data_IF_504554642388
#
_entry.id   IF_504554642388
#
_cell.length_a   1.000
_cell.length_b   1.000
_cell.length_c   1.000
_cell.angle_alpha   90.00
_cell.angle_beta   90.00
_cell.angle_gamma   90.00
#
_symmetry.space_group_name_H-M   'P 1'
#
loop_
_entity.id
_entity.type
_entity.pdbx_description
1 polymer ?
#
# COMPACT_ATOMS: atom_id res chain seq x y z
N UNK A 1 -41.16 -10.80 -8.02
CA UNK A 1 -40.28 -11.36 -8.65
C UNK A 1 -39.81 -10.33 -10.24
N UNK A 2 -38.79 -9.72 -10.08
CA UNK A 2 -37.81 -8.51 -10.54
C UNK A 2 -36.64 -8.13 -10.34
N UNK A 3 -35.78 -8.51 -10.92
CA UNK A 3 -34.29 -8.35 -10.03
C UNK A 3 -33.59 -7.35 -11.20
N UNK A 4 -33.58 -6.09 -11.20
CA UNK A 4 -32.93 -5.23 -11.52
C UNK A 4 -31.19 -5.35 -12.10
N UNK A 5 -30.73 -5.37 -12.90
CA UNK A 5 -29.98 -5.74 -12.88
C UNK A 5 -29.13 -4.51 -12.93
N UNK A 6 -27.77 -3.93 -12.19
CA UNK A 6 -27.62 -2.67 -12.01
C UNK A 6 -26.83 -2.36 -13.47
N UNK A 7 -27.46 -0.61 -13.55
CA UNK A 7 -26.54 0.02 -15.11
C UNK A 7 -25.10 0.14 -14.45
N UNK A 8 -24.26 -0.30 -15.76
CA UNK A 8 -22.95 0.00 -16.07
C UNK A 8 -22.37 1.27 -15.19
N UNK A 9 -21.52 2.15 -15.38
CA UNK A 9 -20.73 3.42 -15.18
C UNK A 9 -21.30 3.99 -15.94
N UNK A 10 -21.84 5.42 -15.32
CA UNK A 10 -22.65 6.42 -16.67
C UNK A 10 -22.03 6.83 -17.81
N UNK A 11 -23.01 6.79 -18.85
CA UNK A 11 -22.22 7.30 -20.29
C UNK A 11 -22.41 9.12 -19.50
N UNK A 12 -21.07 9.45 -19.48
CA UNK A 12 -20.83 11.51 -19.59
C UNK A 12 -21.68 11.97 -21.23
N UNK A 13 -22.50 12.79 -20.74
CA UNK A 13 -22.71 13.14 -21.90
C UNK A 13 -21.44 14.11 -22.32
N UNK A 14 -21.55 14.34 -24.20
CA UNK A 14 -20.76 15.53 -24.66
C UNK A 14 -21.02 16.87 -24.29
N UNK A 15 -20.12 17.73 -23.54
CA UNK A 15 -20.68 19.67 -23.78
C UNK A 15 -19.51 19.89 -24.38
N UNK A 16 -19.71 20.05 -25.31
CA UNK A 16 -19.07 20.94 -26.28
C UNK A 16 -17.70 21.95 -25.67
N UNK A 17 -16.69 22.13 -26.97
CA UNK A 17 -15.34 22.53 -26.50
C UNK A 17 -15.26 24.28 -26.63
N UNK A 18 -15.57 24.54 -25.42
CA UNK A 18 -14.69 26.15 -24.88
C UNK A 18 -13.31 26.06 -24.88
N UNK A 19 -12.90 26.29 -25.77
CA UNK A 19 -11.20 26.76 -25.54
C UNK A 19 -11.01 27.76 -24.55
N UNK A 20 -10.04 27.49 -23.12
CA UNK A 20 -9.58 28.30 -22.25
C UNK A 20 -7.98 27.91 -22.23
N UNK A 21 -7.15 28.71 -22.45
CA UNK A 21 -5.84 28.62 -22.60
C UNK A 21 -5.15 28.43 -21.52
N UNK A 22 -5.02 26.90 -21.02
CA UNK A 22 -4.37 26.93 -19.72
C UNK A 22 -2.83 26.95 -19.95
N UNK A 23 -1.64 27.62 -19.31
CA UNK A 23 -0.95 28.11 -18.76
C UNK A 23 0.04 26.37 -18.96
N UNK A 24 0.88 25.89 -19.61
CA UNK A 24 1.53 24.96 -19.58
C UNK A 24 2.10 25.09 -18.11
N UNK A 25 2.20 24.63 -17.41
CA UNK A 25 2.90 23.99 -16.15
C UNK A 25 3.50 22.33 -17.01
N UNK A 26 4.21 21.94 -17.49
CA UNK A 26 5.09 20.68 -18.11
C UNK A 26 5.41 19.66 -16.91
N UNK A 27 4.71 19.08 -16.32
CA UNK A 27 4.95 18.16 -15.68
C UNK A 27 6.59 17.13 -16.63
N UNK A 28 7.24 16.96 -15.60
CA UNK A 28 8.91 16.59 -16.80
C UNK A 28 8.37 15.19 -16.53
N UNK A 29 8.99 14.95 -17.99
CA UNK A 29 9.14 13.13 -17.52
C UNK A 29 10.18 12.60 -16.51
N UNK A 30 9.32 11.83 -16.00
CA UNK A 30 10.37 11.78 -14.66
C UNK A 30 10.96 9.84 -14.99
N UNK A 31 11.99 10.28 -15.12
CA UNK A 31 12.59 8.88 -14.90
C UNK A 31 12.99 8.98 -13.55
N UNK A 32 12.33 7.81 -12.56
CA UNK A 32 12.59 7.63 -11.22
C UNK A 32 13.42 7.96 -11.07
N UNK A 33 14.10 8.78 -10.54
CA UNK A 33 15.18 9.39 -9.39
C UNK A 33 15.61 7.95 -8.86
N UNK A 34 16.93 7.26 -8.80
CA UNK A 34 17.36 6.54 -8.04
C UNK A 34 17.16 6.17 -6.81
N UNK A 35 17.01 5.38 -6.26
CA UNK A 35 16.57 5.09 -4.72
C UNK A 35 17.83 5.68 -3.91
N UNK A 36 17.28 6.55 -2.44
CA UNK A 36 19.18 6.75 -2.06
C UNK A 36 19.53 4.86 -1.63
N UNK A 37 20.95 5.22 -1.11
CA UNK A 37 21.21 4.14 -0.59
C UNK A 37 20.95 3.45 0.88
N UNK A 38 20.74 2.02 0.32
CA UNK A 38 19.78 1.76 1.84
C UNK A 38 20.99 1.59 3.29
N UNK A 39 20.33 1.85 3.94
CA UNK A 39 21.13 2.26 5.19
C UNK A 39 21.15 0.60 5.86
N UNK A 40 22.32 -0.16 6.05
CA UNK A 40 22.08 -1.41 7.02
C UNK A 40 21.17 -1.51 7.99
N UNK A 41 21.21 -0.17 9.02
CA UNK A 41 20.40 -0.33 9.90
C UNK A 41 19.17 -0.08 9.87
N UNK A 42 18.41 0.21 8.55
CA UNK A 42 17.36 0.77 8.41
C UNK A 42 16.04 -0.50 7.88
N UNK A 43 15.03 -0.61 7.95
CA UNK A 43 14.67 -1.19 6.99
C UNK A 43 13.85 -0.31 6.27
N UNK A 44 14.01 -0.97 4.98
CA UNK A 44 13.35 -0.17 3.63
C UNK A 44 11.76 -0.87 3.61
N UNK A 45 10.96 -0.05 3.43
CA UNK A 45 9.36 -0.57 3.69
C UNK A 45 9.16 -0.12 2.33
N UNK A 46 8.05 -0.92 1.29
CA UNK A 46 7.39 -0.30 0.45
C UNK A 46 5.89 -0.85 0.32
N UNK A 47 4.87 -0.22 0.17
CA UNK A 47 3.74 -0.31 -0.02
C UNK A 47 2.76 0.12 -1.38
N UNK A 48 2.13 -0.85 -1.86
CA UNK A 48 1.51 -0.73 -2.83
C UNK A 48 0.62 -1.53 -2.94
N UNK A 49 -1.09 -0.66 -3.40
CA UNK A 49 -1.96 -0.97 -3.99
C UNK A 49 -2.11 -1.91 -5.16
N UNK A 50 -1.92 -3.23 -5.32
CA UNK A 50 -1.52 -4.07 -6.72
C UNK A 50 -3.00 -3.99 -7.44
N UNK A 51 -4.12 -4.01 -7.23
CA UNK A 51 -5.55 -4.27 -7.38
C UNK A 51 -5.58 -5.55 -8.33
N UNK A 52 -5.00 -6.07 -7.60
CA UNK A 52 -5.28 -7.96 -7.82
C UNK A 52 -3.81 -8.50 -8.06
N UNK A 53 -3.65 -9.95 -7.84
CA UNK A 53 -2.34 -10.14 -7.76
C UNK A 53 -1.95 -10.62 -8.85
N UNK A 54 -3.05 -11.52 -9.90
CA UNK A 54 -2.88 -12.48 -10.94
C UNK A 54 -1.94 -11.81 -12.12
N UNK A 55 -1.88 -10.65 -12.26
CA UNK A 55 -1.08 -10.47 -13.83
C UNK A 55 0.52 -10.35 -12.89
N UNK A 56 0.68 -9.86 -11.40
CA UNK A 56 1.98 -10.19 -11.07
C UNK A 56 2.54 -12.00 -11.33
N UNK A 57 1.46 -13.15 -11.52
CA UNK A 57 1.88 -14.35 -11.27
C UNK A 57 2.44 -15.00 -12.25
N UNK A 58 1.67 -14.46 -13.90
CA UNK A 58 1.55 -14.69 -15.23
C UNK A 58 3.26 -15.05 -15.83
N UNK A 59 3.43 -16.25 -16.23
CA UNK A 59 4.83 -16.45 -16.88
C UNK A 59 4.60 -15.39 -18.28
N UNK A 60 5.87 -14.99 -18.57
CA UNK A 60 6.00 -13.97 -20.02
C UNK A 60 5.44 -15.08 -21.09
N UNK A 61 4.64 -14.41 -21.65
CA UNK A 61 4.06 -15.77 -22.36
C UNK A 61 5.75 -16.10 -23.82
N UNK A 62 6.53 -14.91 -23.94
CA UNK A 62 7.88 -15.43 -24.51
C UNK A 62 8.32 -17.31 -24.19
N UNK A 63 7.52 -17.57 -23.30
CA UNK A 63 8.30 -18.85 -22.36
C UNK A 63 7.65 -19.72 -23.11
N UNK A 64 6.66 -19.96 -24.66
CA UNK A 64 5.80 -20.45 -25.39
C UNK A 64 6.51 -20.68 -26.52
N UNK A 65 7.03 -19.36 -26.75
CA UNK A 65 7.88 -19.43 -28.01
C UNK A 65 9.18 -19.62 -28.14
N UNK A 66 9.57 -20.47 -28.55
CA UNK A 66 11.14 -21.08 -28.70
C UNK A 66 11.25 -19.80 -29.51
N UNK A 67 12.79 -19.78 -29.75
CA UNK A 67 13.46 -18.77 -30.64
C UNK A 67 13.90 -19.10 -31.76
N UNK A 68 13.07 -19.31 -32.91
CA UNK A 68 13.74 -19.69 -34.04
C UNK A 68 14.55 -18.50 -34.61
N UNK A 69 15.67 -19.13 -34.73
CA UNK A 69 16.93 -18.39 -35.00
C UNK A 69 16.95 -17.38 -35.73
N UNK A 70 16.65 -16.33 -35.49
CA UNK A 70 16.61 -15.05 -36.47
C UNK A 70 18.37 -14.53 -36.84
N UNK A 71 18.59 -14.95 -38.13
CA UNK A 71 20.01 -14.28 -38.24
C UNK A 71 20.02 -12.64 -38.17
N UNK A 72 20.88 -12.19 -37.82
CA UNK A 72 21.59 -11.35 -37.71
C UNK A 72 21.21 -9.68 -37.96
N UNK A 73 20.75 -8.61 -36.46
CA UNK A 73 21.10 -7.59 -36.96
C UNK A 73 22.20 -7.25 -35.85
N UNK A 74 23.22 -6.79 -35.88
CA UNK A 74 24.12 -6.04 -35.29
C UNK A 74 23.51 -4.47 -34.80
N UNK A 75 22.66 -4.53 -33.60
CA UNK A 75 22.53 -3.40 -33.48
C UNK A 75 22.53 -3.16 -31.64
N UNK A 76 23.60 -3.24 -30.93
CA UNK A 76 24.08 -3.55 -29.82
C UNK A 76 23.46 -2.33 -28.75
N UNK A 77 21.97 -1.98 -28.76
CA UNK A 77 21.58 -2.10 -27.42
C UNK A 77 20.46 -2.52 -26.79
N UNK A 78 20.31 -3.22 -25.66
CA UNK A 78 19.82 -4.34 -24.88
C UNK A 78 17.98 -3.45 -24.74
N UNK A 79 17.40 -3.40 -25.96
CA UNK A 79 16.05 -3.33 -25.88
C UNK A 79 15.46 -3.97 -24.74
N UNK A 80 15.67 -3.31 -23.48
CA UNK A 80 14.49 -3.50 -22.57
C UNK A 80 13.24 -3.72 -22.42
N UNK A 81 12.93 -4.80 -23.59
CA UNK A 81 11.49 -5.54 -23.42
C UNK A 81 10.68 -5.48 -22.07
N UNK A 82 9.80 -4.86 -21.78
CA UNK A 82 8.93 -4.46 -20.79
C UNK A 82 9.12 -5.76 -20.29
N UNK A 83 9.76 -6.46 -19.06
CA UNK A 83 9.78 -7.36 -18.11
C UNK A 83 7.99 -7.38 -17.67
N UNK A 84 7.49 -8.56 -17.81
CA UNK A 84 6.12 -8.68 -17.42
C UNK A 84 5.95 -8.46 -16.02
N UNK A 85 5.02 -7.92 -15.33
CA UNK A 85 4.53 -7.80 -14.04
C UNK A 85 4.97 -8.87 -13.21
N UNK A 86 6.10 -9.00 -12.29
CA UNK A 86 6.44 -9.62 -11.74
C UNK A 86 6.93 -9.19 -10.05
N UNK A 87 6.65 -9.86 -9.17
CA UNK A 87 7.02 -9.70 -8.07
C UNK A 87 8.57 -9.77 -7.42
N UNK A 88 9.40 -11.02 -7.99
CA UNK A 88 10.46 -11.27 -7.82
C UNK A 88 11.49 -9.72 -8.53
N UNK A 89 10.98 -9.41 -9.88
CA UNK A 89 11.73 -8.48 -10.92
C UNK A 89 11.19 -7.07 -9.82
N UNK A 90 10.55 -6.90 -9.20
CA UNK A 90 9.88 -5.74 -8.62
C UNK A 90 11.28 -5.51 -7.21
N UNK A 91 10.86 -6.85 -6.44
CA UNK A 91 12.05 -6.58 -5.47
C UNK A 91 13.59 -6.85 -5.76
N UNK A 92 14.01 -7.38 -7.29
CA UNK A 92 14.88 -7.27 -7.14
C UNK A 92 14.98 -5.73 -8.23
N UNK A 93 14.52 -4.81 -8.72
CA UNK A 93 14.92 -3.82 -8.99
C UNK A 93 14.71 -2.70 -8.24
N UNK A 94 14.18 -2.78 -7.04
CA UNK A 94 14.60 -1.63 -5.69
C UNK A 94 14.80 -2.05 -4.80
N UNK A 95 15.93 -3.08 -5.07
CA UNK A 95 17.19 -3.22 -4.38
C UNK A 95 16.98 -4.48 -2.94
N UNK A 96 15.88 -4.86 -3.46
CA UNK A 96 15.32 -6.02 -2.36
C UNK A 96 15.35 -5.71 -0.84
N UNK A 97 14.09 -4.85 -1.03
CA UNK A 97 13.48 -4.08 0.36
C UNK A 97 13.01 -4.84 1.23
N UNK A 98 13.30 -4.22 2.91
CA UNK A 98 13.32 -5.61 3.66
C UNK A 98 11.91 -6.21 3.88
N UNK A 99 10.88 -5.26 3.69
CA UNK A 99 9.35 -5.35 3.72
C UNK A 99 8.50 -4.76 1.90
N UNK A 100 7.73 -4.88 1.63
CA UNK A 100 6.87 -4.99 0.54
C UNK A 100 5.44 -5.51 1.00
N UNK A 101 5.01 -4.62 1.20
CA UNK A 101 2.97 -4.34 1.38
C UNK A 101 2.31 -4.44 0.06
N UNK A 102 1.28 -5.16 0.15
CA UNK A 102 0.86 -5.07 -1.33
C UNK A 102 -0.90 -5.08 -0.60
N UNK A 103 -2.14 -4.60 -1.31
CA UNK A 103 -2.99 -4.18 -0.71
C UNK A 103 -4.07 -4.61 -1.83
N UNK A 104 -5.52 -5.04 -2.24
CA UNK A 104 -6.01 -5.06 -2.75
C UNK A 104 -5.63 -6.48 -3.52
N UNK A 105 -5.18 -7.69 -2.84
CA UNK A 105 -4.45 -8.92 -3.45
C UNK A 105 -5.64 -9.75 -4.04
N UNK A 106 -7.10 -9.47 -4.02
CA UNK A 106 -8.25 -10.03 -4.55
C UNK A 106 -8.01 -11.64 -4.31
N UNK A 107 -7.76 -12.39 -3.21
CA UNK A 107 -7.59 -13.34 -3.70
C UNK A 107 -8.30 -14.01 -2.53
N UNK A 108 -9.08 -15.22 -2.60
CA UNK A 108 -10.25 -15.61 -1.59
C UNK A 108 -9.57 -16.65 -0.66
N UNK A 109 -9.96 -16.62 0.62
CA UNK A 109 -9.34 -17.69 1.44
C UNK A 109 -9.05 -19.12 1.45
N UNK A 110 -9.86 -19.66 0.82
CA UNK A 110 -9.97 -20.60 0.04
C UNK A 110 -8.90 -21.18 -1.64
N UNK A 111 -8.52 -20.18 -1.95
CA UNK A 111 -7.67 -20.18 -2.82
C UNK A 111 -6.38 -20.31 -2.46
N UNK A 112 -5.86 -21.88 -2.17
CA UNK A 112 -4.77 -21.91 -1.80
C UNK A 112 -3.91 -22.09 -2.86
N UNK A 113 -4.29 -22.41 -4.26
CA UNK A 113 -3.51 -22.24 -5.30
C UNK A 113 -3.19 -21.13 -5.52
N UNK A 114 -4.03 -19.81 -5.78
CA UNK A 114 -3.23 -18.55 -6.21
C UNK A 114 -2.11 -18.28 -4.58
N UNK A 115 -2.28 -18.51 -3.18
CA UNK A 115 -1.71 -18.30 -2.21
C UNK A 115 -0.40 -18.72 -2.42
N UNK A 116 -0.63 -20.14 -2.93
CA UNK A 116 1.07 -21.01 -3.22
C UNK A 116 1.94 -20.06 -3.99
N UNK A 117 0.98 -19.89 -5.52
CA UNK A 117 1.74 -19.52 -6.36
C UNK A 117 2.41 -17.96 -6.16
N UNK A 118 1.92 -17.38 -5.34
CA UNK A 118 2.91 -16.13 -4.63
C UNK A 118 3.66 -16.58 -3.82
N UNK A 119 3.84 -17.48 -2.71
CA UNK A 119 4.67 -17.90 -2.51
C UNK A 119 5.95 -18.42 -3.41
N UNK A 120 5.39 -19.59 -4.28
CA UNK A 120 6.54 -19.74 -4.88
C UNK A 120 6.92 -18.79 -6.19
N UNK A 121 6.97 -17.41 -6.45
CA UNK A 121 7.13 -16.93 -7.01
C UNK A 121 8.36 -15.81 -6.29
N UNK A 122 7.87 -15.90 -4.84
CA UNK A 122 9.06 -15.14 -4.07
C UNK A 122 10.05 -16.34 -3.92
N UNK A 123 10.22 -16.88 -4.21
CA UNK A 123 11.24 -18.30 -3.78
C UNK A 123 11.82 -19.13 -4.94
N UNK A 124 11.64 -18.17 -5.95
CA UNK A 124 12.37 -18.77 -7.56
C UNK A 124 13.30 -17.39 -7.95
N UNK A 125 14.28 -17.70 -8.29
CA UNK A 125 15.49 -16.77 -8.54
C UNK A 125 15.14 -16.75 -10.01
N UNK A 126 15.25 -15.09 -10.40
CA UNK A 126 15.03 -15.00 -11.83
C UNK A 126 16.44 -15.47 -12.77
N UNK A 127 16.18 -15.81 -13.96
CA UNK A 127 17.37 -16.38 -14.91
C UNK A 127 18.63 -15.41 -14.64
N UNK A 128 18.33 -14.15 -14.53
CA UNK A 128 19.35 -12.94 -14.22
C UNK A 128 20.26 -13.31 -13.02
N UNK A 129 19.56 -14.02 -11.79
CA UNK A 129 20.42 -13.86 -10.36
C UNK A 129 20.72 -15.60 -10.59
N UNK A 130 20.48 -16.43 -11.55
CA UNK A 130 20.97 -17.45 -11.62
C UNK A 130 21.98 -17.59 -12.42
N UNK A 131 22.90 -16.64 -13.20
CA UNK A 131 23.68 -16.51 -13.80
C UNK A 131 25.54 -16.57 -12.78
N UNK A 132 24.91 -15.90 -11.31
CA UNK A 132 26.00 -15.74 -10.59
C UNK A 132 25.50 -16.09 -9.26
N UNK A 133 26.48 -16.83 -8.71
CA UNK A 133 25.80 -17.30 -7.34
C UNK A 133 25.87 -16.16 -6.28
N UNK A 134 26.77 -15.20 -6.40
CA UNK A 134 27.11 -13.88 -5.41
C UNK A 134 25.83 -12.51 -5.74
N UNK A 135 25.17 -12.92 -7.29
CA UNK A 135 23.93 -11.87 -7.76
C UNK A 135 22.13 -12.42 -7.08
N UNK A 136 22.47 -13.84 -6.10
CA UNK A 136 21.28 -13.81 -5.70
C UNK A 136 20.36 -13.42 -4.70
N UNK A 137 19.70 -12.76 -4.93
CA UNK A 137 18.54 -11.97 -4.27
C UNK A 137 18.05 -13.00 -2.89
N UNK A 138 17.80 -12.10 -1.73
CA UNK A 138 17.31 -12.77 -0.52
C UNK A 138 16.36 -13.60 -1.17
N UNK A 139 15.52 -14.56 -0.39
CA UNK A 139 14.20 -15.62 -0.12
C UNK A 139 13.29 -14.65 0.52
N UNK A 140 12.19 -14.56 0.20
CA UNK A 140 11.13 -13.78 1.23
C UNK A 140 9.92 -14.87 1.56
N UNK A 141 9.06 -14.61 2.56
CA UNK A 141 8.01 -15.55 2.88
C UNK A 141 6.50 -14.34 2.81
N UNK A 142 5.93 -14.72 2.17
CA UNK A 142 4.25 -14.12 2.38
C UNK A 142 3.46 -14.71 3.56
N UNK A 143 2.65 -13.67 4.01
CA UNK A 143 1.57 -13.59 4.84
C UNK A 143 0.79 -12.77 3.98
N UNK A 144 -0.61 -13.66 4.63
CA UNK A 144 -2.05 -13.21 4.28
C UNK A 144 -3.22 -12.30 4.67
N UNK A 145 -4.05 -12.02 4.90
CA UNK A 145 -5.01 -11.52 5.40
C UNK A 145 -6.23 -11.13 4.82
N UNK A 146 -6.84 -12.72 4.45
CA UNK A 146 -7.82 -12.59 3.07
C UNK A 146 -9.38 -11.96 3.81
N UNK A 147 -10.34 -11.60 3.00
CA UNK A 147 -11.73 -11.72 3.85
C UNK A 147 -12.51 -12.70 4.03
N UNK A 148 -13.13 -12.81 5.42
CA UNK A 148 -13.95 -14.08 6.23
C UNK A 148 -15.61 -13.61 6.20
N UNK A 149 -15.53 -11.74 5.79
CA UNK A 149 -17.03 -11.59 6.01
C UNK A 149 -17.94 -11.72 4.82
N UNK A 150 -18.43 -12.95 4.83
CA UNK A 150 -19.75 -13.56 3.68
C UNK A 150 -20.95 -12.22 3.36
N UNK A 151 -21.31 -11.23 4.30
CA UNK A 151 -22.04 -10.32 3.42
C UNK A 151 -21.67 -9.24 2.82
N UNK A 152 -20.24 -8.86 3.45
CA UNK A 152 -19.61 -7.55 2.91
C UNK A 152 -18.45 -7.68 1.84
N UNK A 153 -17.63 -8.95 1.95
CA UNK A 153 -16.69 -9.21 1.46
C UNK A 153 -17.27 -10.29 0.20
N UNK A 154 -17.97 -10.35 -1.00
CA UNK A 154 -18.21 -11.16 -1.38
C UNK A 154 -17.51 -11.17 -2.53
N UNK A 155 -16.83 -9.78 -3.46
CA UNK A 155 -16.92 -10.25 -4.76
C UNK A 155 -17.60 -10.25 -6.06
N UNK A 156 -16.94 -9.94 -6.99
CA UNK A 156 -17.68 -10.69 -8.43
C UNK A 156 -18.63 -12.34 -7.72
N UNK A 157 -20.05 -11.96 -8.32
CA UNK A 157 -20.58 -13.39 -8.51
C UNK A 157 -20.29 -14.24 -7.02
N UNK A 158 -19.70 -13.71 -6.08
CA UNK A 158 -19.80 -14.39 -4.74
C UNK A 158 -18.59 -15.15 -4.61
N UNK A 159 -17.27 -15.05 -5.40
CA UNK A 159 -16.57 -15.34 -5.64
C UNK A 159 -14.86 -15.19 -4.19
N UNK A 160 -15.50 -14.45 -3.33
CA UNK A 160 -14.58 -13.70 -2.19
C UNK A 160 -13.21 -13.31 -2.37
N UNK A 161 -13.14 -13.03 -3.95
CA UNK A 161 -12.04 -12.55 -4.72
C UNK A 161 -12.19 -11.04 -4.53
N UNK A 162 -11.68 -10.35 -3.72
CA UNK A 162 -12.04 -8.74 -3.29
C UNK A 162 -11.22 -8.35 -2.08
N UNK A 163 -10.69 -7.58 -2.09
CA UNK A 163 -10.04 -6.78 -1.03
C UNK A 163 -8.74 -7.47 -0.46
N UNK A 164 -8.33 -7.95 0.43
CA UNK A 164 -7.21 -8.74 1.24
C UNK A 164 -5.77 -8.02 1.07
N UNK A 165 -4.84 -8.09 2.19
CA UNK A 165 -3.84 -7.50 1.73
C UNK A 165 -2.49 -9.31 2.62
N UNK A 166 -1.47 -9.06 1.47
CA UNK A 166 -0.30 -9.85 1.27
C UNK A 166 0.92 -8.64 2.25
N UNK A 167 1.44 -9.52 2.94
CA UNK A 167 2.96 -8.78 3.64
C UNK A 167 4.04 -10.02 3.42
N UNK A 168 4.79 -9.44 2.23
CA UNK A 168 5.97 -9.85 1.78
C UNK A 168 7.23 -9.60 2.79
N UNK A 169 7.98 -10.19 3.58
CA UNK A 169 8.92 -9.77 4.22
C UNK A 169 9.96 -10.86 3.88
N UNK A 170 11.20 -9.83 3.68
CA UNK A 170 12.67 -10.82 3.30
C UNK A 170 13.26 -11.74 4.51
N UNK A 171 13.21 -12.98 4.22
CA UNK A 171 13.42 -14.23 4.96
C UNK A 171 14.47 -13.55 6.40
N UNK A 172 15.56 -13.32 6.23
CA UNK A 172 17.03 -13.19 7.04
C UNK A 172 16.84 -12.31 7.75
N UNK A 173 16.12 -10.94 7.60
CA UNK A 173 15.31 -10.20 8.73
C UNK A 173 14.88 -11.15 9.94
N UNK A 174 14.81 -12.53 10.10
CA UNK A 174 14.18 -13.75 11.53
C UNK A 174 15.59 -13.70 12.24
N UNK A 175 17.11 -13.73 11.57
CA UNK A 175 17.86 -13.66 12.16
C UNK A 175 18.22 -12.34 13.05
N UNK A 176 18.05 -11.38 12.81
CA UNK A 176 18.05 -9.71 13.22
C UNK A 176 17.40 -9.84 14.35
N UNK A 177 15.83 -9.66 13.99
CA UNK A 177 14.71 -9.51 14.93
C UNK A 177 13.67 -10.26 14.71
N UNK A 178 13.41 -10.50 15.97
CA UNK A 178 11.97 -11.19 16.14
C UNK A 178 10.65 -10.52 15.35
N UNK A 179 10.28 -11.44 14.52
CA UNK A 179 9.20 -10.94 13.90
C UNK A 179 8.02 -11.85 13.79
N UNK A 180 6.88 -10.74 14.25
CA UNK A 180 5.34 -11.82 14.91
C UNK A 180 4.61 -10.92 13.89
N UNK A 181 3.63 -11.86 13.38
CA UNK A 181 2.38 -11.66 12.26
C UNK A 181 1.60 -11.73 12.93
N UNK A 182 0.22 -10.79 13.12
CA UNK A 182 -1.30 -11.22 12.99
C UNK A 182 -1.83 -10.04 12.09
N UNK A 183 -3.43 -10.18 12.82
CA UNK A 183 -4.33 -9.16 12.12
C UNK A 183 -5.22 -8.82 13.71
N UNK A 184 -5.97 -7.88 13.18
CA UNK A 184 -7.28 -7.43 14.17
C UNK A 184 -8.26 -8.62 14.21
N UNK A 185 -9.37 -8.38 15.53
CA UNK A 185 -10.24 -9.11 15.60
C UNK A 185 -11.83 -8.80 15.17
N UNK A 186 -11.88 -7.48 15.14
CA UNK A 186 -13.04 -6.38 14.16
C UNK A 186 -12.54 -6.13 12.80
N UNK A 187 -11.65 -6.39 12.37
CA UNK A 187 -11.65 -6.55 10.67
C UNK A 187 -11.87 -8.04 10.27
N UNK A 188 -13.02 -8.36 9.62
CA UNK A 188 -13.16 -9.46 9.04
C UNK A 188 -13.08 -9.53 7.43
N UNK A 189 -12.97 -8.14 6.78
CA UNK A 189 -13.14 -7.65 5.26
C UNK A 189 -11.65 -8.29 5.12
N UNK A 190 -10.69 -8.21 5.85
CA UNK A 190 -9.41 -8.85 5.05
C UNK A 190 -8.25 -7.58 4.94
N UNK A 191 -8.58 -6.29 5.53
CA UNK A 191 -8.05 -5.38 5.26
C UNK A 191 -6.64 -4.57 5.95
N UNK A 192 -6.24 -5.78 7.06
CA UNK A 192 -5.32 -5.01 8.26
C UNK A 192 -4.43 -6.22 8.05
N UNK A 193 -2.89 -6.11 8.34
CA UNK A 193 -2.33 -6.98 8.25
C UNK A 193 -1.28 -6.35 9.49
N UNK A 194 -0.31 -6.61 10.41
CA UNK A 194 0.60 -6.31 11.34
C UNK A 194 1.68 -6.70 11.30
N UNK A 195 3.14 -6.25 11.26
CA UNK A 195 4.01 -6.91 11.13
C UNK A 195 4.67 -6.31 12.46
N UNK A 196 5.07 -6.81 13.68
CA UNK A 196 4.99 -7.10 14.82
C UNK A 196 6.61 -7.07 15.09
N UNK A 197 8.16 -5.80 15.11
CA UNK A 197 9.32 -6.26 14.72
C UNK A 197 9.94 -5.73 16.22
N UNK A 198 10.81 -6.67 16.91
CA UNK A 198 11.13 -6.48 17.90
C UNK A 198 13.16 -6.73 17.86
N UNK A 199 13.66 -5.61 18.27
CA UNK A 199 15.01 -5.41 17.80
C UNK A 199 15.41 -7.48 19.35
N UNK A 200 16.72 -8.03 18.36
CA UNK A 200 17.25 -8.88 19.60
C UNK A 200 18.18 -8.37 20.46
N UNK A 201 18.66 -7.53 20.43
CA UNK A 201 19.72 -7.00 21.37
C UNK A 201 19.45 -5.25 22.06
N UNK A 202 17.91 -5.14 21.83
CA UNK A 202 17.38 -3.56 22.41
C UNK A 202 15.99 -3.88 22.71
N UNK A 203 15.58 -3.21 23.92
CA UNK A 203 14.09 -2.98 23.81
C UNK A 203 12.82 -2.52 22.84
N UNK A 204 14.07 -2.20 21.38
CA UNK A 204 13.47 -1.40 20.50
C UNK A 204 11.94 -2.14 19.70
N UNK A 205 11.30 -1.87 19.53
CA UNK A 205 9.81 -2.66 18.71
C UNK A 205 8.93 -1.68 18.31
N UNK A 206 8.53 -2.30 16.99
CA UNK A 206 8.05 -1.47 15.91
C UNK A 206 6.76 -2.40 15.44
N UNK A 207 5.35 -1.89 15.85
CA UNK A 207 4.53 -2.03 14.89
C UNK A 207 4.24 -1.71 13.40
N UNK A 208 4.46 -2.18 12.31
CA UNK A 208 4.20 -2.37 10.92
C UNK A 208 2.78 -2.32 10.47
N UNK A 209 1.61 -1.79 10.24
CA UNK A 209 0.74 -1.88 9.76
C UNK A 209 0.83 -1.83 7.65
N UNK A 210 0.09 -3.11 7.47
CA UNK A 210 -0.35 -3.24 6.45
C UNK A 210 -1.96 -2.73 5.80
N UNK A 211 -2.21 -1.66 5.66
CA UNK A 211 -3.73 -1.61 5.45
C UNK A 211 -4.37 -0.83 4.38
N UNK A 212 -5.85 -1.83 3.60
CA UNK A 212 -6.72 -1.45 3.07
C UNK A 212 -7.54 -0.57 3.30
N UNK A 213 -7.69 0.29 3.59
CA UNK A 213 -8.60 1.25 4.18
C UNK A 213 -10.27 1.47 3.64
N UNK A 214 -11.16 1.43 4.38
CA UNK A 214 -12.54 1.00 3.96
C UNK A 214 -12.53 2.47 2.80
N UNK A 215 -12.93 1.65 1.67
CA UNK A 215 -13.20 2.71 0.40
C UNK A 215 -15.25 3.51 0.88
N UNK A 216 -15.66 4.58 0.58
CA UNK A 216 -16.74 5.26 1.64
C UNK A 216 -17.66 5.19 -0.02
N UNK A 217 -19.10 4.58 0.44
CA UNK A 217 -20.02 4.52 -0.96
C UNK A 217 -21.34 4.37 0.02
N UNK A 218 -22.39 4.82 -0.25
CA UNK A 218 -23.64 4.24 0.02
C UNK A 218 -24.03 2.94 0.07
N UNK A 219 -23.47 2.00 -0.63
CA UNK A 219 -23.65 0.53 -0.27
C UNK A 219 -24.31 -0.02 0.95
N UNK A 220 -25.03 -0.29 1.53
CA UNK A 220 -25.47 -0.94 2.82
C UNK A 220 -24.43 -1.79 3.30
N UNK A 221 -24.24 -1.36 4.34
CA UNK A 221 -22.88 -2.06 5.42
C UNK A 221 -23.91 -2.94 6.49
N UNK A 222 -23.52 -4.51 6.25
CA UNK A 222 -24.33 -5.35 7.02
C UNK A 222 -23.47 -5.82 8.49
N UNK A 223 -24.21 -6.21 9.22
CA UNK A 223 -23.71 -6.61 10.53
C UNK A 223 -22.88 -8.49 10.26
N UNK A 224 -21.37 -8.54 10.70
CA UNK A 224 -20.63 -10.14 10.16
C UNK A 224 -21.30 -11.09 10.75
N UNK A 225 -21.52 -10.97 11.94
CA UNK A 225 -21.83 -12.09 12.17
C UNK A 225 -24.06 -12.20 11.70
N UNK A 226 -24.67 -11.47 12.57
CA UNK A 226 -25.92 -11.56 11.89
C UNK A 226 -26.36 -11.50 10.55
N UNK A 227 -25.81 -10.79 9.98
CA UNK A 227 -26.23 -10.34 8.04
C UNK A 227 -27.00 -9.10 8.26
N UNK A 228 -27.61 -8.21 9.76
CA UNK A 228 -28.53 -7.45 9.96
C UNK A 228 -27.58 -6.03 8.70
N UNK A 229 -28.59 -5.29 8.43
CA UNK A 229 -28.05 -3.67 7.99
C UNK A 229 -28.13 -3.33 9.01
N UNK A 230 -26.71 -2.57 9.11
CA UNK A 230 -26.38 -1.21 10.16
C UNK A 230 -25.80 -0.44 9.76
N UNK A 231 -25.78 -0.03 8.51
CA UNK A 231 -25.45 1.36 8.21
C UNK A 231 -24.91 1.38 6.53
N UNK A 232 -24.11 2.16 6.14
CA UNK A 232 -23.35 2.47 4.92
C UNK A 232 -22.18 2.01 4.93
N UNK A 233 -21.38 1.81 3.29
CA UNK A 233 -19.86 1.58 3.63
C UNK A 233 -18.93 3.03 4.93
N UNK A 234 -19.93 4.50 4.31
CA UNK A 234 -19.38 5.60 4.29
C UNK A 234 -19.33 5.37 6.19
N UNK A 235 -20.19 4.57 6.71
CA UNK A 235 -20.43 4.58 8.75
C UNK A 235 -19.41 3.05 9.07
N UNK A 236 -19.03 2.07 7.93
CA UNK A 236 -18.13 1.84 7.99
C UNK A 236 -16.82 1.97 8.20
N UNK A 237 -15.92 3.03 7.45
CA UNK A 237 -15.03 3.66 7.30
C UNK A 237 -14.51 4.55 8.20
N UNK A 238 -15.95 5.31 9.43
CA UNK A 238 -15.37 6.33 9.85
C UNK A 238 -14.97 5.25 11.08
N UNK A 239 -16.38 4.50 11.23
CA UNK A 239 -15.81 3.39 12.46
C UNK A 239 -14.55 2.77 11.99
N UNK A 240 -13.72 2.23 10.91
CA UNK A 240 -12.78 2.01 10.57
C UNK A 240 -11.19 2.74 10.94
N UNK A 241 -11.00 4.13 11.29
CA UNK A 241 -10.70 5.14 11.83
C UNK A 241 -10.56 4.80 12.89
N UNK A 242 -11.63 4.86 14.01
CA UNK A 242 -11.54 5.03 15.28
C UNK A 242 -11.40 3.70 16.02
N UNK A 243 -11.47 2.53 15.53
CA UNK A 243 -10.97 1.36 15.56
C UNK A 243 -9.52 1.09 15.51
N UNK A 244 -9.08 1.55 13.95
CA UNK A 244 -7.49 1.46 13.77
C UNK A 244 -6.63 2.71 14.92
N UNK A 245 -7.33 3.78 14.83
CA UNK A 245 -6.47 4.79 16.07
C UNK A 245 -6.43 3.94 17.53
N UNK A 246 -7.28 3.33 18.20
CA UNK A 246 -7.48 2.36 19.16
C UNK A 246 -6.38 1.46 19.09
N UNK A 247 -6.39 0.85 18.31
CA UNK A 247 -4.81 -0.17 17.75
C UNK A 247 -3.50 0.42 18.09
N UNK A 248 -3.77 1.78 17.24
CA UNK A 248 -2.36 1.83 17.68
C UNK A 248 -1.73 2.89 18.95
N UNK A 249 -3.20 3.31 19.58
CA UNK A 249 -2.93 3.93 21.07
C UNK A 249 -2.82 2.68 21.98
N UNK A 250 -3.36 1.50 21.76
CA UNK A 250 -2.97 0.22 22.85
C UNK A 250 -1.35 -0.14 22.41
N UNK A 251 -1.13 -0.24 21.34
CA UNK A 251 0.44 -0.70 20.83
C UNK A 251 0.79 0.67 21.71
N UNK A 252 1.09 2.18 21.64
CA UNK A 252 1.43 3.16 21.97
C UNK A 252 2.05 2.77 23.47
N UNK A 253 0.75 2.41 23.96
CA UNK A 253 0.67 2.53 25.51
C UNK A 253 1.56 0.89 26.21
N UNK A 254 1.36 0.33 24.99
CA UNK A 254 2.53 -1.04 25.70
C UNK A 254 4.08 -0.63 25.22
N UNK A 255 4.42 0.43 24.67
CA UNK A 255 5.64 0.87 24.14
C UNK A 255 6.08 0.77 23.05
N UNK A 256 5.63 0.33 22.13
CA UNK A 256 5.69 0.41 20.56
C UNK A 256 5.89 1.65 19.99
N UNK A 257 6.69 1.78 19.19
CA UNK A 257 6.56 2.48 18.13
C UNK A 257 5.78 1.98 16.77
N UNK A 258 5.47 2.80 16.06
CA UNK A 258 4.15 2.40 14.70
C UNK A 258 4.02 3.26 13.75
N UNK A 259 4.32 2.53 12.53
CA UNK A 259 3.98 2.78 11.56
C UNK A 259 2.81 2.66 10.15
N UNK A 260 2.31 2.98 10.09
CA UNK A 260 0.76 2.87 9.17
C UNK A 260 1.75 3.43 7.98
N UNK A 261 0.81 2.28 6.69
CA UNK A 261 1.46 1.50 5.51
C UNK A 261 -0.11 1.53 4.48
N UNK A 262 -0.65 2.28 3.26
CA UNK A 262 -0.75 1.83 2.43
C UNK A 262 -2.12 2.56 1.97
N UNK A 263 -3.26 1.69 1.31
CA UNK A 263 -4.26 2.42 0.62
C UNK A 263 -5.09 3.13 1.85
N UNK A 264 -5.47 4.71 2.05
CA UNK A 264 -6.30 5.00 3.04
C UNK A 264 -7.37 5.51 2.09
N UNK A 265 -7.62 5.32 1.29
CA UNK A 265 -9.05 5.55 0.72
C UNK A 265 -9.12 7.38 0.83
N UNK A 266 -8.29 8.31 1.66
CA UNK A 266 -8.65 9.36 1.66
C UNK A 266 -7.80 10.38 1.29
N UNK A 267 -7.74 11.20 0.22
CA UNK A 267 -6.92 12.65 0.20
C UNK A 267 -6.97 13.59 1.17
N UNK A 268 -5.92 13.74 1.79
CA UNK A 268 -5.91 14.83 2.61
C UNK A 268 -6.25 16.62 2.72
N UNK A 269 -5.67 16.87 1.65
CA UNK A 269 -5.56 18.15 1.47
C UNK A 269 -5.57 19.01 -0.27
N UNK A 270 -5.57 19.75 -0.87
CA UNK A 270 -5.60 20.09 -1.47
C UNK A 270 -4.35 19.87 -3.01
N UNK A 271 -3.61 19.55 -2.11
CA UNK A 271 -2.43 19.29 -2.63
C UNK A 271 -2.28 17.46 -2.97
N UNK A 272 -3.38 16.78 -2.47
CA UNK A 272 -3.36 15.49 -2.68
C UNK A 272 -4.35 15.23 -3.73
N UNK A 273 -4.81 16.50 -4.60
CA UNK A 273 -5.77 15.96 -5.70
C UNK A 273 -5.68 16.60 -6.94
N UNK A 274 -5.47 15.98 -8.26
CA UNK A 274 -5.50 16.47 -9.55
C UNK A 274 -7.07 16.44 -10.33
N UNK A 275 -7.42 17.39 -11.07
CA UNK A 275 -7.30 18.67 -11.34
C UNK A 275 -7.16 19.33 -9.84
N UNK A 276 -8.10 18.44 -9.25
CA UNK A 276 -8.55 19.24 -7.54
C UNK A 276 -9.00 18.35 -6.52
N UNK A 277 -8.87 18.35 -4.91
CA UNK A 277 -9.63 18.12 -3.98
C UNK A 277 -11.16 17.33 -4.92
N UNK A 278 -11.39 16.09 -4.28
CA UNK A 278 -12.88 15.38 -4.59
C UNK A 278 -13.28 16.16 -3.11
N UNK A 279 -14.66 17.24 -3.15
CA UNK A 279 -15.25 17.31 -2.45
C UNK A 279 -16.87 16.87 -2.51
N UNK A 280 -17.09 16.50 -3.81
CA UNK A 280 -18.07 15.96 -4.30
C UNK A 280 -18.14 14.32 -4.09
N UNK A 281 -19.07 13.88 -3.55
CA UNK A 281 -20.53 13.58 -2.42
C UNK A 281 -19.82 14.05 -0.99
N UNK A 282 -20.22 15.03 -0.38
CA UNK A 282 -19.69 15.47 1.06
C UNK A 282 -19.65 14.38 1.93
N UNK A 283 -19.69 13.42 1.65
CA UNK A 283 -19.40 12.36 2.39
C UNK A 283 -17.33 12.36 2.39
N UNK A 284 -17.07 12.71 1.19
CA UNK A 284 -15.72 12.92 1.08
C UNK A 284 -15.17 13.68 2.26
N UNK A 285 -15.22 15.35 2.29
CA UNK A 285 -15.30 15.91 3.19
C UNK A 285 -15.62 15.79 4.75
N UNK A 286 -16.04 14.90 4.88
CA UNK A 286 -16.22 14.64 6.54
C UNK A 286 -15.82 13.15 6.48
N UNK A 287 -15.23 12.14 5.77
CA UNK A 287 -14.53 11.45 6.08
C UNK A 287 -12.72 11.61 6.15
N UNK A 288 -12.65 12.80 5.23
CA UNK A 288 -11.21 13.44 5.30
C UNK A 288 -11.03 13.84 6.94
N UNK A 289 -12.50 14.82 7.08
CA UNK A 289 -12.23 15.21 8.26
C UNK A 289 -12.20 14.34 9.84
N UNK A 290 -13.21 13.26 9.81
CA UNK A 290 -12.64 12.29 10.25
C UNK A 290 -10.96 11.52 10.17
N UNK A 291 -10.95 11.19 9.76
CA UNK A 291 -9.55 11.17 9.34
C UNK A 291 -8.66 11.65 9.72
N UNK A 292 -8.58 13.26 9.32
CA UNK A 292 -7.55 13.99 10.29
C UNK A 292 -7.70 13.88 11.93
N UNK A 293 -9.40 14.05 12.28
CA UNK A 293 -9.25 13.99 13.80
C UNK A 293 -9.28 12.64 14.58
N UNK A 294 -8.92 11.82 13.67
CA UNK A 294 -9.07 10.30 14.67
C UNK A 294 -7.24 10.02 14.27
N UNK A 295 -6.45 10.31 13.05
CA UNK A 295 -5.57 9.35 12.95
C UNK A 295 -4.09 10.36 12.71
N UNK A 296 -4.67 11.70 12.53
CA UNK A 296 -3.14 12.77 12.45
C UNK A 296 -3.39 13.97 13.60
N UNK A 297 -4.37 14.35 13.24
CA UNK A 297 -4.48 15.18 14.92
C UNK A 297 -4.67 14.53 16.59
N UNK A 298 -4.02 15.20 17.38
CA UNK A 298 -4.15 14.59 18.73
C UNK A 298 -2.56 15.07 19.34
N UNK A 299 -3.01 14.67 20.43
CA UNK A 299 -1.37 14.66 21.46
C UNK A 299 -1.14 13.72 22.22
N UNK A 300 -1.46 12.53 21.70
CA UNK A 300 -1.62 10.91 22.45
C UNK A 300 -1.97 11.37 24.09
N UNK A 301 -2.14 12.23 24.57
CA UNK A 301 -2.40 12.69 25.84
C UNK A 301 -3.91 11.74 26.32
N UNK A 302 -4.99 12.12 25.69
CA UNK A 302 -6.34 11.46 26.48
C UNK A 302 -6.97 10.35 25.85
N UNK A 303 -7.12 9.57 26.03
CA UNK A 303 -8.02 8.30 25.33
C UNK A 303 -8.82 8.90 24.21
N UNK A 304 -9.41 9.48 24.27
CA UNK A 304 -10.40 10.36 23.55
C UNK A 304 -9.81 11.27 22.60
N UNK A 305 -8.28 12.02 22.38
CA UNK A 305 -7.77 12.46 21.26
C UNK A 305 -7.73 11.34 20.62
N UNK A 306 -7.13 11.94 19.03
CA UNK A 306 -6.84 11.64 18.37
C UNK A 306 -5.36 10.76 18.14
N UNK A 307 -4.73 9.92 17.39
CA UNK A 307 -3.35 9.03 17.30
C UNK A 307 -2.65 10.28 17.40
N UNK A 308 -2.58 11.61 16.68
CA UNK A 308 -1.65 12.30 16.44
C UNK A 308 -0.31 12.11 15.87
N UNK A 309 -1.00 11.13 14.33
CA UNK A 309 0.39 10.36 13.88
C UNK A 309 0.81 11.25 12.98
N UNK A 310 1.69 11.03 11.97
CA UNK A 310 2.88 12.29 11.16
C UNK A 310 2.26 11.22 9.90
N UNK A 311 1.93 12.48 8.92
CA UNK A 311 1.73 11.93 7.56
C UNK A 311 3.61 12.38 7.16
N UNK A 312 4.38 11.30 6.69
CA UNK A 312 5.74 10.96 6.24
C UNK A 312 5.73 12.19 4.93
N UNK A 313 5.21 11.82 3.50
CA UNK A 313 5.73 12.49 2.86
C UNK A 313 5.69 13.62 2.80
N UNK A 314 4.65 14.08 3.47
CA UNK A 314 3.64 15.49 3.66
C UNK A 314 4.85 16.82 4.61
N UNK A 315 5.19 15.45 5.63
CA UNK A 315 6.16 15.99 6.38
C UNK A 315 8.21 16.52 6.16
N UNK A 316 8.16 15.76 4.69
CA UNK A 316 9.55 15.45 4.61
C UNK A 316 9.54 16.45 3.00
N UNK A 317 8.78 16.56 2.60
CA UNK A 317 8.71 17.16 1.12
C UNK A 317 7.41 18.54 0.56
N UNK A 318 6.94 18.74 1.93
CA UNK A 318 6.23 19.87 2.41
C UNK A 318 5.08 20.11 1.28
N UNK A 319 5.48 21.53 0.66
CA UNK A 319 4.45 22.02 -0.21
C UNK A 319 4.36 20.77 -2.11
N UNK A 320 5.37 19.45 -1.66
CA UNK A 320 5.31 19.16 -3.48
C UNK A 320 4.06 18.26 -3.32
N UNK A 321 3.57 18.65 -4.59
CA UNK A 321 2.17 17.61 -5.51
C UNK A 321 2.73 16.08 -6.09
N UNK A 322 2.74 15.24 -5.43
CA UNK A 322 2.68 13.82 -5.75
C UNK A 322 1.47 13.22 -5.47
N UNK A 323 0.90 12.16 -6.43
CA UNK A 323 -0.08 11.25 -6.96
C UNK A 323 0.18 9.98 -6.50
N UNK A 324 -0.69 9.17 -5.93
CA UNK A 324 -0.23 7.64 -5.84
C UNK A 324 -1.78 7.11 -6.60
N UNK A 325 -2.61 7.43 -7.12
CA UNK A 325 -3.95 6.76 -7.58
C UNK A 325 -4.11 7.78 -8.92
N UNK A 326 -3.94 6.95 -10.04
CA UNK A 326 -4.50 7.14 -11.50
C UNK A 326 -5.58 6.64 -11.85
N UNK A 327 -6.32 7.73 -12.24
CA UNK A 327 -7.86 7.35 -12.82
C UNK A 327 -7.96 6.60 -14.27
N UNK A 328 -8.02 5.46 -14.32
CA UNK A 328 -8.18 4.56 -15.22
C UNK A 328 -8.89 4.70 -16.83
N UNK A 329 -7.97 4.86 -17.89
CA UNK A 329 -8.94 5.81 -19.06
C UNK A 329 -9.02 6.94 -19.31
N UNK A 330 -7.74 7.66 -18.21
CA UNK A 330 -7.03 9.37 -18.80
C UNK A 330 -5.94 8.98 -19.13
N UNK A 331 -5.73 10.22 -19.63
CA UNK A 331 -4.19 10.23 -19.83
C UNK A 331 -3.50 10.37 -18.36
N UNK A 332 -2.68 9.80 -18.63
CA UNK A 332 -1.34 9.64 -17.38
C UNK A 332 -1.23 10.89 -16.57
N UNK A 333 -1.34 11.31 -15.72
CA UNK A 333 -1.21 12.92 -15.32
C UNK A 333 -2.19 13.27 -14.93
N UNK A 334 -2.98 13.13 -15.93
CA UNK A 334 -3.87 14.41 -15.92
C UNK A 334 -5.46 13.98 -14.51
N UNK A 335 -5.58 13.10 -13.85
CA UNK A 335 -6.37 13.00 -12.60
C UNK A 335 -6.00 11.80 -11.84
N UNK A 336 -5.61 12.41 -10.41
CA UNK A 336 -5.43 11.72 -9.81
C UNK A 336 -5.36 11.73 -8.50
N UNK A 337 -5.07 11.32 -7.47
CA UNK A 337 -5.14 11.64 -5.98
C UNK A 337 -4.01 10.67 -4.80
N UNK A 338 -3.43 11.70 -4.33
CA UNK A 338 -2.59 11.10 -3.09
C UNK A 338 -3.55 10.04 -1.70
N UNK A 339 -3.83 8.82 -1.90
CA UNK A 339 -4.51 7.91 -1.13
C UNK A 339 -3.94 6.96 -0.20
N UNK A 340 -2.27 6.83 -0.80
CA UNK A 340 -1.70 5.83 -0.41
C UNK A 340 -0.54 6.54 0.71
N UNK A 341 -0.07 5.97 1.96
CA UNK A 341 0.51 6.89 2.85
C UNK A 341 1.70 6.14 3.64
N UNK A 342 2.56 6.33 3.86
CA UNK A 342 2.85 5.85 5.44
C UNK A 342 2.70 7.16 6.36
N UNK A 343 2.23 6.86 7.78
CA UNK A 343 1.70 7.54 8.89
C UNK A 343 2.92 7.10 10.18
N UNK A 344 3.54 7.78 10.40
CA UNK A 344 4.45 7.30 11.75
C UNK A 344 3.65 7.49 12.97
N UNK A 345 4.10 7.08 14.06
CA UNK A 345 3.69 7.51 15.32
C UNK A 345 3.99 8.61 15.60
N UNK A 346 3.59 9.45 16.46
CA UNK A 346 4.21 11.25 16.70
C UNK A 346 5.85 10.64 17.22
N UNK A 347 5.85 9.57 18.63
CA UNK A 347 7.08 9.52 18.99
C UNK A 347 8.33 9.02 17.97
N UNK A 348 7.60 7.78 16.77
CA UNK A 348 8.34 7.21 16.37
C UNK A 348 9.24 8.29 15.42
N UNK A 349 7.96 9.42 15.31
CA UNK A 349 8.76 10.24 14.38
C UNK A 349 9.72 11.20 14.76
N UNK A 350 9.49 12.23 16.40
CA UNK A 350 10.62 12.41 16.97
C UNK A 350 11.80 12.29 17.61
N UNK A 351 11.72 10.95 17.83
CA UNK A 351 13.55 10.00 18.00
C UNK A 351 13.83 9.75 16.46
N UNK A 352 13.46 10.50 14.92
CA UNK A 352 13.66 10.13 14.02
C UNK A 352 14.18 8.54 13.66
N UNK A 353 12.98 8.29 13.97
CA UNK A 353 13.39 6.83 13.14
C UNK A 353 12.80 6.63 11.72
N UNK A 354 11.58 7.58 10.80
CA UNK A 354 11.88 7.56 9.30
C UNK A 354 13.51 8.67 9.08
N UNK A 355 13.80 7.77 7.95
CA UNK A 355 14.90 8.34 7.56
C UNK A 355 14.62 9.03 6.09
N UNK A 356 13.80 8.40 5.62
CA UNK A 356 13.79 8.85 3.97
C UNK A 356 12.13 8.45 3.39
N UNK A 357 11.25 8.89 2.76
CA UNK A 357 10.73 8.78 1.74
C UNK A 357 10.63 8.90 0.20
N UNK A 358 9.69 7.82 -0.14
CA UNK A 358 9.42 8.58 -1.52
C UNK A 358 7.59 7.88 -2.31
N UNK A 359 7.50 8.87 -3.44
CA UNK A 359 6.28 7.85 -4.29
C UNK A 359 6.87 7.86 -5.63
N UNK A 360 6.80 6.18 -6.33
CA UNK A 360 7.40 5.48 -7.29
C UNK A 360 6.24 6.14 -8.91
N UNK A 361 6.12 7.70 -9.02
CA UNK A 361 5.11 7.69 -9.39
C UNK A 361 5.30 8.14 -11.10
N UNK A 362 5.45 6.78 -11.68
CA UNK A 362 5.67 6.77 -13.04
C UNK A 362 4.17 5.92 -14.06
N UNK A 363 4.18 5.57 -14.74
CA UNK A 363 3.54 4.67 -15.37
C UNK A 363 3.93 3.06 -15.21
N UNK A 364 5.11 3.57 -15.44
CA UNK A 364 6.28 2.06 -15.18
C UNK A 364 5.70 1.27 -14.28
N UNK A 365 6.20 1.97 -13.30
CA UNK A 365 6.13 1.63 -11.89
C UNK A 365 4.52 1.23 -10.91
N UNK A 366 3.62 1.89 -11.63
CA UNK A 366 2.47 1.84 -11.37
C UNK A 366 2.04 0.54 -12.41
N UNK A 367 2.50 -0.09 -13.57
CA UNK A 367 2.52 -1.52 -13.80
C UNK A 367 0.95 -1.72 -13.93
N UNK A 368 0.24 -2.82 -14.10
CA UNK A 368 -0.82 -3.30 -14.05
C UNK A 368 -2.02 -2.71 -12.83
N UNK A 369 -1.41 -2.08 -12.04
CA UNK A 369 -2.63 -1.67 -11.13
C UNK A 369 -2.89 -0.25 -11.59
N UNK A 370 -4.09 0.54 -11.01
CA UNK A 370 -3.76 2.21 -10.80
C UNK A 370 -3.47 3.36 -9.49
N UNK A 371 -2.21 1.91 -9.42
CA UNK A 371 -1.94 2.96 -7.46
C UNK A 371 -0.70 2.35 -8.06
N UNK A 372 0.67 3.38 -8.09
CA UNK A 372 2.27 3.40 -7.76
C UNK A 372 2.36 3.13 -5.77
N UNK A 373 3.34 2.11 -6.36
CA UNK A 373 4.17 1.94 -4.69
C UNK A 373 4.49 3.28 -4.35
N UNK A 374 4.82 3.14 -2.91
CA UNK A 374 5.35 4.35 -2.21
C UNK A 374 6.52 3.41 -1.23
N UNK A 375 7.02 4.01 -0.73
CA UNK A 375 8.31 3.52 0.31
C UNK A 375 8.93 4.23 1.58
N UNK A 376 9.36 4.00 2.61
CA UNK A 376 9.79 4.66 3.81
C UNK A 376 10.85 3.94 4.15
N UNK A 377 11.91 4.46 4.58
CA UNK A 377 13.36 3.85 5.41
C UNK A 377 13.10 3.93 6.95
N UNK A 378 13.17 2.82 7.81
CA UNK A 378 12.46 3.30 9.35
C UNK A 378 14.19 2.67 10.08
N UNK A 379 14.57 3.18 10.78
CA UNK A 379 15.35 2.67 11.58
C UNK A 379 14.88 2.24 13.04
N UNK A 380 14.95 1.28 13.44
CA UNK A 380 14.39 0.90 14.72
C UNK A 380 15.92 1.54 16.10
N UNK A 381 14.92 2.51 16.66
CA UNK A 381 15.48 3.27 17.78
C UNK A 381 14.78 2.61 19.69
N UNK A 382 15.66 2.39 20.38
CA UNK A 382 15.38 2.06 21.68
C UNK A 382 15.59 3.28 22.75
N UNK A 383 14.88 3.57 23.34
CA UNK A 383 14.76 4.85 23.98
C UNK A 383 16.11 5.05 24.89
N UNK A 384 15.97 6.23 24.79
CA UNK A 384 17.46 6.87 25.23
C UNK A 384 16.85 6.84 26.47
N UNK A 385 17.87 6.01 27.40
CA UNK A 385 17.02 5.93 28.79
C UNK A 385 17.83 7.25 29.57
N UNK A 386 17.07 8.30 30.02
CA UNK A 386 17.28 9.57 30.75
C UNK A 386 17.64 9.05 32.09
N UNK A 387 19.54 9.79 32.15
CA UNK A 387 19.80 9.51 33.50
C UNK A 387 19.29 10.00 34.55
N UNK A 388 18.47 9.62 35.61
CA UNK A 388 18.26 10.00 36.48
C UNK A 388 19.42 10.45 37.00
N UNK A 389 19.59 12.07 36.70
CA UNK A 389 20.68 12.60 37.96
C UNK A 389 20.06 12.70 39.02
N UNK A 390 21.02 11.25 39.79
CA UNK A 390 20.86 11.06 41.47
C UNK A 390 21.43 12.63 42.03
#
# INVERSE_FOLDING_TARGET
MNRDISPPPAKRRKTSSDTVTASRQTVPANTPAPLPPHNANSLRIFSWNINGILPFLQKPITSFFEPTKAKGTQDGSPKHALLPASLRAFLQRHQWPSILFLQEVKIAPADERTQNSVKAALKSYLPAELAYADERGPLYDAYFTLPTDRFNARGPKGSGKIYGVCSIVRHDLMGTYHIAMRTVDWDKEGRIHIVEVKSRTSEAKLAIFNIYAVNGTDNAYFDPSTGARIGTRHDRKRKFHVLLMRECKELEAQGWDELMSGDMNVALDERDGHPNLRVFPQTHVINRADFHAKLLNGNGKDKNDGFGGVDVWRKMHEEERRYTYFSRGRKWGSSGDRVDYFIAGRKAWEKGCVKACGVMDSEKEMGPSDHVPIWADFELKAEDKKQEKR
#
